data_IF_062171435255
#
_entry.id   IF_062171435255
#
_cell.length_a   1.000
_cell.length_b   1.000
_cell.length_c   1.000
_cell.angle_alpha   90.00
_cell.angle_beta   90.00
_cell.angle_gamma   90.00
#
_symmetry.space_group_name_H-M   'P 1'
#
loop_
_entity.id
_entity.type
_entity.pdbx_description
1 polymer ?
#
# COMPACT_ATOMS: atom_id res chain seq x y z
N UNK A 1 39.77 28.28 -5.90
CA UNK A 1 40.11 26.91 -5.95
C UNK A 1 40.30 25.95 -5.13
N UNK A 2 40.01 25.51 -4.62
CA UNK A 2 40.39 24.15 -3.17
C UNK A 2 39.73 24.57 -2.14
N UNK A 3 38.19 23.98 -1.98
CA UNK A 3 37.29 24.10 -0.50
C UNK A 3 36.17 23.29 -0.65
N UNK A 4 36.32 22.21 -1.00
CA UNK A 4 35.43 21.05 -1.92
C UNK A 4 35.59 19.34 -1.49
N UNK A 5 36.95 19.35 -0.60
CA UNK A 5 37.32 17.86 -1.00
C UNK A 5 36.92 17.61 1.01
N UNK A 6 35.83 17.56 1.81
CA UNK A 6 36.05 17.04 3.36
C UNK A 6 34.95 16.66 2.92
N UNK A 7 33.99 15.89 2.56
CA UNK A 7 32.68 15.08 2.66
C UNK A 7 33.30 13.58 3.12
N UNK A 8 33.29 13.12 4.53
CA UNK A 8 33.42 12.10 5.18
C UNK A 8 33.40 10.77 4.30
N UNK A 9 33.69 10.20 3.59
CA UNK A 9 32.98 8.61 3.02
C UNK A 9 32.77 8.20 3.71
N UNK A 10 31.37 7.53 2.63
CA UNK A 10 30.93 6.80 3.50
C UNK A 10 31.02 5.38 4.93
N UNK A 11 31.94 5.39 4.57
CA UNK A 11 32.76 4.41 5.70
C UNK A 11 33.02 4.43 6.80
N UNK A 12 33.22 6.36 7.02
CA UNK A 12 34.04 6.65 8.29
C UNK A 12 32.76 6.95 9.23
N UNK A 13 31.72 7.46 8.33
CA UNK A 13 30.18 7.65 9.44
C UNK A 13 30.11 6.16 9.74
N UNK A 14 29.97 4.99 9.29
CA UNK A 14 29.78 3.89 9.91
C UNK A 14 30.74 3.37 11.01
N UNK A 15 31.87 4.15 11.15
CA UNK A 15 32.76 4.05 12.03
C UNK A 15 32.58 4.54 13.35
N UNK A 16 31.70 5.84 13.26
CA UNK A 16 31.64 6.85 14.12
C UNK A 16 30.23 6.41 15.02
N UNK A 17 29.63 5.82 14.31
CA UNK A 17 27.93 4.98 14.88
C UNK A 17 28.79 4.26 16.33
N UNK A 18 28.15 4.12 17.30
CA UNK A 18 28.45 3.48 18.72
C UNK A 18 27.56 1.73 18.10
N UNK A 19 27.96 1.12 17.34
CA UNK A 19 27.42 -0.16 16.66
C UNK A 19 27.02 -0.87 17.93
N UNK A 20 27.91 -1.51 18.55
CA UNK A 20 27.53 -1.92 20.11
C UNK A 20 25.74 -1.52 20.49
N UNK A 21 25.96 0.33 20.67
CA UNK A 21 24.44 0.36 21.20
C UNK A 21 23.25 0.32 20.74
N UNK A 22 23.05 0.49 19.20
CA UNK A 22 22.32 0.10 17.95
C UNK A 22 21.72 -1.29 18.08
N UNK A 23 22.93 -2.14 18.06
CA UNK A 23 22.52 -3.59 18.11
C UNK A 23 21.97 -4.14 19.37
N UNK A 24 22.29 -3.91 20.52
CA UNK A 24 21.89 -3.78 21.92
C UNK A 24 20.31 -2.86 21.89
N UNK A 25 20.27 -2.15 21.38
CA UNK A 25 18.73 -1.16 21.37
C UNK A 25 18.00 -2.06 20.53
N UNK A 26 18.28 -2.72 19.35
CA UNK A 26 17.53 -3.50 18.18
C UNK A 26 17.19 -4.95 19.07
N UNK A 27 18.08 -5.40 19.63
CA UNK A 27 18.03 -6.78 19.82
C UNK A 27 17.19 -6.76 21.54
N UNK A 28 17.26 -5.93 22.14
CA UNK A 28 16.44 -5.47 23.68
C UNK A 28 15.35 -5.33 22.95
N UNK A 29 14.86 -4.19 21.52
CA UNK A 29 13.46 -4.16 20.92
C UNK A 29 12.90 -5.36 20.25
N UNK A 30 13.30 -6.64 20.01
CA UNK A 30 13.03 -7.50 19.52
C UNK A 30 12.47 -8.54 20.92
N UNK A 31 13.51 -8.10 21.76
CA UNK A 31 12.88 -8.99 22.90
C UNK A 31 11.65 -8.40 23.68
N UNK A 32 11.95 -7.18 23.79
CA UNK A 32 10.62 -6.41 24.22
C UNK A 32 9.19 -6.68 23.83
N UNK A 33 9.55 -6.76 22.03
CA UNK A 33 8.44 -7.26 21.60
C UNK A 33 7.62 -8.93 21.23
N UNK A 34 9.08 -10.04 21.52
CA UNK A 34 8.43 -11.40 22.45
C UNK A 34 7.95 -11.36 22.90
N UNK A 35 8.53 -10.83 24.38
CA UNK A 35 8.23 -11.06 26.02
C UNK A 35 6.39 -10.41 25.56
N UNK A 36 5.49 -9.03 25.17
CA UNK A 36 4.55 -8.74 25.21
C UNK A 36 3.42 -9.96 24.84
N UNK A 37 4.33 -11.16 23.46
CA UNK A 37 3.19 -12.09 22.74
C UNK A 37 3.09 -13.14 24.01
N UNK A 38 3.58 -12.95 25.32
CA UNK A 38 3.36 -14.39 26.20
C UNK A 38 1.80 -13.80 27.35
N UNK A 39 1.60 -12.68 27.27
CA UNK A 39 -0.01 -12.34 27.44
C UNK A 39 -1.08 -12.53 27.71
N UNK A 40 -1.39 -14.14 27.07
CA UNK A 40 -2.23 -14.36 27.30
C UNK A 40 -3.52 -14.43 28.60
N UNK A 41 -4.04 -13.36 28.76
CA UNK A 41 -5.16 -12.98 29.79
C UNK A 41 -5.66 -14.36 29.81
N UNK A 42 -5.90 -15.04 31.13
CA UNK A 42 -6.73 -16.27 31.81
C UNK A 42 -7.43 -15.41 31.91
N UNK A 43 -9.26 -15.33 31.43
CA UNK A 43 -10.30 -15.33 31.91
C UNK A 43 -10.13 -15.26 33.21
N UNK A 44 -10.33 -14.18 33.84
CA UNK A 44 -9.98 -14.41 36.10
C UNK A 44 -11.38 -14.76 36.03
N UNK A 45 -12.48 -14.30 35.60
CA UNK A 45 -13.99 -14.73 35.96
C UNK A 45 -14.57 -15.47 34.68
N UNK A 46 -15.41 -17.22 35.58
CA UNK A 46 -15.94 -17.59 34.85
C UNK A 46 -17.30 -16.78 33.88
N UNK A 47 -17.61 -17.27 33.08
CA UNK A 47 -18.30 -16.36 32.07
C UNK A 47 -19.69 -16.31 32.61
N UNK A 48 -20.36 -14.81 32.26
CA UNK A 48 -21.53 -14.74 33.62
C UNK A 48 -22.52 -15.52 32.87
N UNK A 49 -23.15 -16.38 33.36
CA UNK A 49 -24.01 -16.87 33.27
C UNK A 49 -25.67 -16.34 33.47
N UNK A 50 -25.71 -15.35 32.08
CA UNK A 50 -26.94 -14.85 32.01
C UNK A 50 -28.07 -15.49 32.42
N UNK A 51 -29.56 -15.45 33.30
CA UNK A 51 -30.64 -15.92 33.80
C UNK A 51 -31.37 -16.14 32.33
N UNK A 52 -32.10 -17.33 32.33
CA UNK A 52 -33.40 -16.98 31.43
C UNK A 52 -33.97 -16.25 31.29
N UNK A 53 -33.78 -14.93 29.88
CA UNK A 53 -34.61 -13.97 29.41
C UNK A 53 -33.85 -12.75 29.69
N UNK A 54 -32.90 -12.84 29.54
CA UNK A 54 -31.67 -11.79 29.46
C UNK A 54 -31.12 -11.54 27.93
N UNK A 55 -31.83 -10.81 27.49
CA UNK A 55 -31.57 -10.08 26.14
C UNK A 55 -30.71 -9.06 26.18
N UNK A 56 -29.87 -10.09 25.08
CA UNK A 56 -28.56 -8.89 24.93
C UNK A 56 -28.82 -7.74 24.35
N UNK A 57 -28.48 -6.70 25.08
CA UNK A 57 -28.09 -5.21 24.34
C UNK A 57 -28.24 -5.67 22.46
N UNK A 58 -29.23 -5.16 22.24
CA UNK A 58 -29.29 -4.98 20.80
C UNK A 58 -27.47 -3.86 20.24
N UNK A 59 -26.81 -4.62 19.43
CA UNK A 59 -25.53 -4.08 19.39
C UNK A 59 -26.42 -2.13 18.04
N UNK A 60 -26.12 -1.27 19.00
CA UNK A 60 -26.47 -0.03 18.06
C UNK A 60 -25.58 -0.05 17.10
N UNK A 61 -25.81 -0.36 16.11
CA UNK A 61 -24.90 0.61 14.58
C UNK A 61 -25.13 1.82 14.83
N UNK A 62 -24.25 2.66 14.55
CA UNK A 62 -24.53 4.14 14.69
C UNK A 62 -24.85 4.67 13.05
N UNK A 63 -26.10 5.67 13.26
CA UNK A 63 -26.58 5.88 11.91
C UNK A 63 -25.92 6.78 11.08
N UNK A 64 -26.28 5.54 9.81
CA UNK A 64 -25.35 6.27 8.70
C UNK A 64 -25.13 7.81 8.37
N UNK A 65 -24.13 8.25 8.22
CA UNK A 65 -24.22 9.95 7.46
C UNK A 65 -24.74 9.82 7.07
N UNK A 66 -25.41 11.25 6.95
CA UNK A 66 -26.63 11.86 6.15
C UNK A 66 -25.72 12.42 4.43
N UNK A 67 -26.52 11.74 3.46
CA UNK A 67 -25.60 11.89 2.29
C UNK A 67 -25.29 13.45 1.38
N UNK A 68 -25.92 14.26 1.99
CA UNK A 68 -25.10 15.71 1.90
C UNK A 68 -24.04 15.61 2.83
N UNK A 69 -23.36 15.39 3.50
CA UNK A 69 -22.36 15.30 4.13
C UNK A 69 -21.32 14.44 3.41
N UNK A 70 -21.86 13.52 2.82
CA UNK A 70 -20.99 12.65 2.19
C UNK A 70 -20.56 13.02 0.83
N UNK A 71 -21.45 13.70 0.07
CA UNK A 71 -21.04 14.63 -1.25
C UNK A 71 -20.02 15.66 -0.59
N UNK A 72 -20.48 16.33 0.64
CA UNK A 72 -19.42 17.46 1.17
C UNK A 72 -18.57 17.29 1.16
N UNK A 73 -18.01 15.81 1.49
CA UNK A 73 -16.42 15.37 1.39
C UNK A 73 -16.04 15.13 0.32
N UNK A 74 -16.83 14.38 -0.73
CA UNK A 74 -16.70 14.01 -2.05
C UNK A 74 -16.41 15.39 -2.90
N UNK A 75 -16.92 16.77 -3.00
CA UNK A 75 -16.63 18.36 -3.23
C UNK A 75 -15.33 18.79 -2.53
N UNK A 76 -14.78 18.33 -1.15
CA UNK A 76 -13.72 18.43 -0.28
C UNK A 76 -12.48 18.26 -0.96
N UNK A 77 -12.81 17.03 -1.25
CA UNK A 77 -11.59 16.25 -1.91
C UNK A 77 -11.04 16.52 -3.98
N UNK A 78 -12.41 16.67 -4.37
CA UNK A 78 -12.12 17.33 -5.98
C UNK A 78 -11.53 18.84 -5.20
N UNK A 79 -11.89 19.85 -4.55
CA UNK A 79 -11.24 21.16 -4.22
C UNK A 79 -9.87 20.56 -3.93
N UNK A 80 -9.16 19.62 -3.01
CA UNK A 80 -8.13 19.32 -2.39
C UNK A 80 -6.80 18.86 -3.67
N UNK A 81 -7.61 18.09 -4.76
CA UNK A 81 -7.32 17.21 -6.04
C UNK A 81 -7.12 18.99 -6.98
N UNK A 82 -7.22 19.39 -7.10
CA UNK A 82 -7.74 20.92 -7.94
C UNK A 82 -6.76 21.49 -6.96
N UNK A 83 -6.47 22.03 -5.91
CA UNK A 83 -5.20 23.07 -5.48
C UNK A 83 -3.98 22.14 -5.49
N UNK A 84 -3.71 20.89 -5.14
CA UNK A 84 -3.09 19.77 -5.20
C UNK A 84 -2.24 19.81 -6.18
N UNK A 85 -2.77 19.98 -7.67
CA UNK A 85 -2.64 20.01 -9.20
C UNK A 85 -2.07 20.69 -9.37
N UNK A 86 -2.86 22.63 -9.08
CA UNK A 86 -2.36 23.77 -9.19
C UNK A 86 -0.79 24.02 -8.26
N UNK A 87 -1.33 23.77 -7.47
CA UNK A 87 0.08 24.00 -6.74
C UNK A 87 1.63 23.20 -7.29
N UNK A 88 1.35 21.95 -7.62
CA UNK A 88 2.41 21.35 -8.36
C UNK A 88 2.94 21.50 -9.62
N UNK A 89 1.87 21.62 -10.36
CA UNK A 89 2.03 22.36 -12.45
C UNK A 89 2.65 23.69 -12.41
N UNK A 90 1.48 24.75 -11.57
CA UNK A 90 2.25 26.18 -11.98
C UNK A 90 2.77 26.34 -10.79
N UNK A 91 2.48 26.78 -9.36
CA UNK A 91 3.14 27.41 -8.37
C UNK A 91 4.69 27.07 -7.87
N UNK A 92 4.58 25.58 -7.95
CA UNK A 92 5.45 24.46 -7.53
C UNK A 92 6.31 24.93 -5.99
N UNK A 93 5.55 24.97 -5.41
CA UNK A 93 5.97 26.02 -4.08
C UNK A 93 6.14 24.32 -2.84
N UNK A 94 7.12 23.62 -2.09
CA UNK A 94 6.75 22.73 -1.44
C UNK A 94 6.22 23.29 0.04
N UNK A 95 6.24 24.16 0.36
CA UNK A 95 5.51 24.87 1.21
C UNK A 95 3.91 24.70 1.45
N UNK A 96 3.76 25.34 0.36
CA UNK A 96 2.13 25.35 0.03
C UNK A 96 1.33 23.80 0.20
N UNK A 97 2.12 22.75 -0.79
CA UNK A 97 1.76 21.33 -0.44
C UNK A 97 1.68 21.14 1.03
N UNK A 98 2.97 21.21 1.78
CA UNK A 98 2.71 20.65 3.05
C UNK A 98 1.68 21.22 3.83
N UNK A 99 1.31 22.39 3.12
CA UNK A 99 0.05 23.11 4.67
C UNK A 99 -0.95 22.72 4.13
N UNK A 100 -1.30 21.81 2.33
CA UNK A 100 -2.30 21.18 2.26
C UNK A 100 -2.72 20.14 2.36
N UNK A 101 -1.25 19.65 2.79
CA UNK A 101 -1.21 18.01 3.25
C UNK A 101 -1.13 18.07 4.86
N UNK A 102 -0.92 19.10 5.47
CA UNK A 102 -1.49 18.92 6.90
C UNK A 102 -3.08 19.30 7.22
N UNK A 103 -3.64 20.12 6.41
CA UNK A 103 -5.31 20.06 6.38
C UNK A 103 -6.16 18.47 5.82
N UNK A 104 -5.27 18.34 4.73
CA UNK A 104 -5.98 16.58 4.52
C UNK A 104 -5.70 15.50 5.88
N UNK A 105 -4.71 15.89 6.56
CA UNK A 105 -4.55 14.74 7.87
C UNK A 105 -5.16 15.17 8.41
N UNK A 106 -5.99 16.75 9.08
CA UNK A 106 -6.96 16.95 10.10
C UNK A 106 -8.07 16.23 9.58
N UNK A 107 -8.32 16.93 8.29
CA UNK A 107 -9.67 16.53 7.50
C UNK A 107 -10.04 14.88 7.59
N UNK A 108 -9.51 14.42 6.77
CA UNK A 108 -9.51 12.99 6.01
C UNK A 108 -8.55 12.40 6.93
N UNK A 109 -7.85 12.23 7.87
CA UNK A 109 -7.29 11.57 8.28
C UNK A 109 -8.44 11.48 9.94
N UNK A 110 -8.10 12.72 10.93
CA UNK A 110 -8.80 12.41 12.28
C UNK A 110 -10.12 12.66 12.27
N UNK A 111 -10.41 14.00 11.39
CA UNK A 111 -12.10 14.12 11.45
C UNK A 111 -12.79 13.61 10.79
N UNK A 112 -12.52 12.95 9.49
CA UNK A 112 -13.05 11.14 9.23
C UNK A 112 -12.82 10.40 9.48
N UNK A 113 -12.08 10.10 10.79
CA UNK A 113 -11.02 9.15 11.11
C UNK A 113 -11.27 7.67 10.10
N UNK A 114 -10.48 8.32 8.87
CA UNK A 114 -9.46 7.98 8.07
C UNK A 114 -10.99 6.75 7.49
N UNK A 115 -12.05 7.16 7.71
CA UNK A 115 -13.15 6.37 6.82
C UNK A 115 -13.36 6.13 5.55
N UNK A 116 -12.87 7.36 5.05
CA UNK A 116 -12.67 7.89 3.06
C UNK A 116 -11.79 7.55 3.00
N UNK A 117 -11.76 6.07 2.60
CA UNK A 117 -10.14 5.93 2.11
C UNK A 117 -10.51 5.52 0.59
N UNK A 118 -9.42 5.94 -0.17
CA UNK A 118 -9.31 5.78 -1.46
C UNK A 118 -8.67 4.39 -2.00
N UNK A 119 -7.98 4.08 -0.84
CA UNK A 119 -7.18 2.90 -0.78
C UNK A 119 -8.20 1.43 -0.40
N UNK A 120 -8.70 1.80 0.53
CA UNK A 120 -10.26 0.80 0.95
C UNK A 120 -11.09 0.73 -0.39
N UNK A 121 -11.38 1.39 -0.73
CA UNK A 121 -12.30 1.52 -2.02
C UNK A 121 -12.27 0.42 -3.10
N UNK A 122 -10.54 0.31 -3.19
CA UNK A 122 -10.09 -1.04 -4.16
C UNK A 122 -11.46 -1.99 -4.19
N UNK A 123 -11.36 -2.70 -2.50
CA UNK A 123 -12.17 -3.84 -2.25
C UNK A 123 -13.52 -4.00 -2.54
N UNK A 124 -14.39 -2.26 -2.09
CA UNK A 124 -15.41 -2.65 -2.23
C UNK A 124 -15.86 -2.29 -3.60
N UNK A 125 -15.21 -1.89 -4.86
CA UNK A 125 -15.52 -1.66 -6.26
C UNK A 125 -14.86 -3.46 -6.65
N UNK A 126 -14.25 -3.83 -6.00
CA UNK A 126 -13.69 -5.86 -6.25
C UNK A 126 -15.13 -6.41 -6.13
N UNK A 127 -15.73 -6.13 -4.65
CA UNK A 127 -16.45 -6.97 -4.36
C UNK A 127 -18.02 -6.61 -5.33
N UNK A 128 -18.32 -5.17 -5.92
CA UNK A 128 -20.01 -4.59 -6.64
C UNK A 128 -19.45 -5.30 -7.92
N UNK A 129 -17.66 -5.85 -8.48
CA UNK A 129 -17.70 -6.58 -9.62
C UNK A 129 -17.97 -7.80 -9.53
N UNK A 130 -17.64 -8.72 -8.27
CA UNK A 130 -17.41 -10.01 -8.27
C UNK A 130 -18.78 -10.45 -7.90
N UNK A 131 -19.74 -9.97 -6.94
CA UNK A 131 -21.20 -10.10 -5.97
C UNK A 131 -22.38 -9.26 -6.83
N UNK A 132 -23.24 -9.74 -7.56
CA UNK A 132 -24.40 -8.67 -7.76
C UNK A 132 -25.34 -8.45 -6.55
N UNK A 133 -24.63 -8.71 -5.60
CA UNK A 133 -25.40 -8.46 -4.32
C UNK A 133 -25.28 -7.20 -3.62
N UNK A 134 -24.03 -7.00 -4.16
CA UNK A 134 -23.23 -6.01 -3.30
C UNK A 134 -23.56 -4.45 -3.82
N UNK A 135 -23.94 -3.64 -3.74
CA UNK A 135 -24.43 -2.08 -4.08
C UNK A 135 -22.94 -1.55 -3.49
N UNK A 136 -22.25 -0.63 -4.56
CA UNK A 136 -21.34 0.61 -4.21
C UNK A 136 -21.96 1.60 -3.75
N UNK A 137 -21.87 2.55 -2.65
CA UNK A 137 -21.71 3.62 -2.56
C UNK A 137 -21.48 4.81 -3.65
N UNK A 138 -22.01 5.70 -4.20
CA UNK A 138 -21.32 6.62 -5.21
C UNK A 138 -20.15 7.24 -4.85
N UNK A 139 -20.52 7.24 -3.75
CA UNK A 139 -19.37 8.69 -2.53
C UNK A 139 -18.30 7.60 -2.95
N UNK A 140 -18.14 6.01 -2.04
CA UNK A 140 -16.90 5.21 -2.19
C UNK A 140 -16.03 5.38 -3.85
N UNK A 141 -17.31 4.78 -4.83
CA UNK A 141 -16.94 4.70 -6.31
C UNK A 141 -16.15 6.56 -6.62
N UNK A 142 -16.80 7.70 -5.88
CA UNK A 142 -16.08 8.98 -6.10
C UNK A 142 -14.60 9.21 -5.57
N UNK A 143 -14.52 8.42 -4.72
CA UNK A 143 -13.27 8.36 -3.35
C UNK A 143 -11.97 7.71 -4.40
N UNK A 144 -12.36 6.83 -5.00
CA UNK A 144 -11.64 5.32 -6.08
C UNK A 144 -11.52 6.35 -7.52
N UNK A 145 -12.49 6.70 -7.87
CA UNK A 145 -12.54 7.36 -9.34
C UNK A 145 -11.43 8.55 -9.73
N UNK A 146 -11.75 9.47 -8.35
CA UNK A 146 -11.32 11.07 -8.69
C UNK A 146 -9.72 11.07 -8.97
N UNK A 147 -8.99 10.26 -7.84
CA UNK A 147 -7.76 10.21 -7.26
C UNK A 147 -7.02 9.77 -8.60
N UNK A 148 -7.68 8.63 -9.41
CA UNK A 148 -7.20 8.30 -10.53
C UNK A 148 -7.00 9.03 -11.65
N UNK A 149 -8.61 9.68 -12.06
CA UNK A 149 -8.48 10.72 -13.01
C UNK A 149 -7.53 11.94 -13.08
N UNK A 150 -7.48 12.21 -11.72
CA UNK A 150 -6.39 13.24 -11.69
C UNK A 150 -5.21 13.43 -11.91
N UNK A 151 -4.59 11.78 -11.17
CA UNK A 151 -3.30 11.26 -11.55
C UNK A 151 -2.94 10.94 -13.12
N UNK A 152 -4.18 10.38 -14.17
CA UNK A 152 -3.69 10.64 -15.39
C UNK A 152 -3.46 11.81 -15.97
N UNK A 153 -3.68 13.23 -15.84
CA UNK A 153 -3.93 14.42 -16.20
C UNK A 153 -2.76 14.95 -15.29
N UNK A 154 -2.73 15.15 -13.96
CA UNK A 154 -1.24 15.46 -13.63
C UNK A 154 -0.43 15.11 -12.87
N UNK A 155 -0.06 13.77 -12.71
CA UNK A 155 0.33 12.83 -12.25
C UNK A 155 0.14 12.41 -10.90
N UNK A 156 0.41 11.88 -10.14
CA UNK A 156 0.73 11.83 -8.59
C UNK A 156 0.45 12.46 -7.84
N UNK A 157 -0.31 13.67 -7.83
CA UNK A 157 -0.54 14.62 -6.93
C UNK A 157 -2.01 14.25 -5.97
N UNK A 158 -2.50 12.86 -5.94
CA UNK A 158 -3.37 12.68 -4.93
C UNK A 158 -1.93 12.43 -3.71
N UNK A 159 -1.38 11.66 -3.96
CA UNK A 159 -0.44 11.19 -3.15
C UNK A 159 0.44 12.09 -2.68
N UNK A 160 1.03 13.44 -3.27
CA UNK A 160 1.50 15.20 -2.95
C UNK A 160 0.86 15.34 -1.76
N UNK A 161 -0.39 15.63 -1.69
CA UNK A 161 -0.88 16.30 -0.89
C UNK A 161 -2.52 15.97 -0.46
N UNK A 162 -2.97 14.98 -1.22
CA UNK A 162 -4.88 14.85 -0.91
C UNK A 162 -4.97 13.71 0.05
N UNK A 163 -3.78 12.49 0.35
CA UNK A 163 -4.26 11.21 1.08
C UNK A 163 -3.42 11.40 2.66
N UNK A 164 -4.34 11.48 3.68
CA UNK A 164 -3.79 11.52 4.86
C UNK A 164 -2.64 10.59 5.32
N UNK A 165 -2.47 9.31 4.63
CA UNK A 165 -1.48 8.10 4.88
C UNK A 165 -0.23 8.65 4.64
N UNK A 166 0.05 8.75 3.22
CA UNK A 166 1.25 10.33 3.11
C UNK A 166 1.55 11.06 4.03
N UNK A 167 0.32 11.99 4.49
CA UNK A 167 0.91 13.55 5.06
C UNK A 167 0.96 13.04 6.28
N UNK A 168 0.85 12.14 6.82
CA UNK A 168 1.63 11.89 8.43
C UNK A 168 2.79 11.11 8.07
N UNK A 169 3.15 10.41 7.14
CA UNK A 169 4.67 9.88 7.07
C UNK A 169 5.44 11.24 6.43
N UNK A 170 4.75 12.19 5.97
CA UNK A 170 5.41 13.36 5.55
C UNK A 170 6.11 14.52 6.97
N UNK A 171 5.27 14.32 7.73
CA UNK A 171 5.63 14.88 8.74
C UNK A 171 7.00 14.69 9.96
N UNK A 172 7.02 13.20 9.81
CA UNK A 172 7.72 12.07 10.22
C UNK A 172 9.47 12.15 10.11
N UNK A 173 9.17 12.68 8.61
CA UNK A 173 10.97 12.83 7.65
C UNK A 173 12.04 13.92 8.06
N UNK A 174 12.63 13.01 8.96
CA UNK A 174 14.10 13.86 9.31
C UNK A 174 15.17 14.18 8.01
N UNK A 175 15.41 12.70 8.00
CA UNK A 175 16.91 12.35 7.20
C UNK A 175 16.93 11.56 5.88
N UNK A 176 16.41 11.75 4.85
CA UNK A 176 16.07 10.32 3.94
C UNK A 176 17.24 9.63 3.42
N UNK A 177 17.32 8.78 3.46
CA UNK A 177 18.32 7.84 3.37
C UNK A 177 17.82 7.03 1.66
N UNK A 178 18.63 7.38 0.73
CA UNK A 178 18.81 6.48 -0.45
C UNK A 178 19.09 5.06 -0.59
N UNK A 179 17.87 3.87 -0.47
CA UNK A 179 18.23 2.67 -0.75
C UNK A 179 18.98 2.32 -2.20
N UNK A 180 19.64 0.87 -1.86
CA UNK A 180 20.31 0.10 -3.57
C UNK A 180 19.03 -0.24 -4.33
N UNK A 181 19.28 0.13 -5.29
CA UNK A 181 18.96 -0.09 -6.35
C UNK A 181 17.99 -1.16 -6.36
N UNK A 182 18.72 -2.31 -5.93
CA UNK A 182 18.00 -3.58 -6.07
C UNK A 182 17.48 -4.16 -4.94
N UNK A 183 17.27 -3.94 -3.89
CA UNK A 183 16.36 -3.33 -2.66
C UNK A 183 14.92 -2.96 -2.87
N UNK A 184 14.98 -1.75 -3.79
CA UNK A 184 13.85 -0.77 -3.94
C UNK A 184 13.12 -0.86 -5.35
N UNK A 185 13.94 -1.96 -6.13
CA UNK A 185 13.18 -2.54 -7.06
C UNK A 185 12.28 -3.87 -6.54
N UNK A 186 12.71 -4.56 -5.25
CA UNK A 186 12.47 -5.83 -5.24
C UNK A 186 11.06 -5.38 -3.97
N UNK A 187 11.71 -4.31 -2.93
CA UNK A 187 10.69 -4.04 -2.25
C UNK A 187 9.61 -3.38 -3.34
N UNK A 188 9.35 -2.73 -4.35
CA UNK A 188 8.50 -1.85 -5.16
C UNK A 188 7.35 -3.24 -5.87
N UNK A 189 7.49 -5.02 -5.66
CA UNK A 189 6.66 -5.92 -5.96
C UNK A 189 5.73 -5.97 -4.75
N UNK A 190 5.65 -5.37 -3.63
CA UNK A 190 5.21 -5.76 -2.76
C UNK A 190 3.81 -5.03 -2.60
N UNK A 191 3.93 -3.98 -3.06
CA UNK A 191 2.35 -3.35 -3.66
C UNK A 191 1.89 -4.12 -4.45
N UNK A 192 2.20 -4.90 -5.46
CA UNK A 192 1.54 -5.51 -6.60
C UNK A 192 1.06 -6.85 -6.09
N UNK A 193 1.92 -7.61 -4.92
CA UNK A 193 1.59 -8.87 -4.31
C UNK A 193 -0.28 -8.36 -3.44
N UNK A 194 0.53 -7.46 -2.47
CA UNK A 194 -0.61 -6.84 -1.59
C UNK A 194 -2.09 -6.51 -2.15
N UNK A 195 -1.68 -5.74 -3.48
CA UNK A 195 -3.23 -5.43 -4.24
C UNK A 195 -3.66 -6.81 -5.06
N UNK A 196 -2.89 -8.02 -5.92
CA UNK A 196 -3.50 -8.77 -5.60
C UNK A 196 -4.15 -9.97 -4.88
N UNK A 197 -3.52 -9.81 -3.53
CA UNK A 197 -4.15 -10.50 -2.07
C UNK A 197 -5.16 -9.88 -1.91
N UNK A 198 -5.25 -8.43 -2.45
CA UNK A 198 -6.37 -7.76 -1.40
C UNK A 198 -7.76 -7.86 -2.59
N UNK A 199 -7.47 -8.01 -3.84
CA UNK A 199 -8.61 -8.40 -5.07
C UNK A 199 -9.37 -9.94 -4.69
N UNK A 200 -8.12 -10.82 -4.45
CA UNK A 200 -8.82 -12.08 -4.56
C UNK A 200 -9.47 -12.29 -3.02
N UNK A 201 -9.02 -11.40 -2.27
CA UNK A 201 -10.10 -12.06 -1.05
C UNK A 201 -11.18 -10.68 -0.75
N UNK A 202 -11.19 -10.07 -1.24
CA UNK A 202 -12.48 -9.08 -1.93
C UNK A 202 -13.63 -9.47 -2.75
N UNK A 203 -13.23 -10.32 -4.19
CA UNK A 203 -13.48 -10.56 -5.11
C UNK A 203 -13.97 -12.35 -4.29
N UNK A 204 -13.40 -13.04 -3.31
CA UNK A 204 -14.17 -14.20 -2.87
C UNK A 204 -15.32 -13.98 -1.20
N UNK A 205 -15.21 -12.35 -1.24
CA UNK A 205 -16.24 -11.66 -0.20
C UNK A 205 -15.77 -12.64 0.88
N UNK A 206 -14.50 -13.23 1.25
CA UNK A 206 -13.50 -13.70 2.19
C UNK A 206 -13.45 -12.45 3.33
N UNK A 207 -12.73 -11.61 3.00
CA UNK A 207 -12.25 -10.22 4.49
C UNK A 207 -11.77 -9.05 3.29
N UNK A 208 -11.93 -7.96 3.89
CA UNK A 208 -11.37 -6.58 3.84
C UNK A 208 -9.86 -6.56 4.03
N UNK A 209 -8.77 -7.30 3.48
CA UNK A 209 -7.37 -7.52 4.32
C UNK A 209 -7.02 -5.94 4.49
N UNK A 210 -7.36 -5.05 3.40
CA UNK A 210 -7.03 -3.59 3.57
C UNK A 210 -6.89 -2.65 4.11
N UNK A 211 -8.46 -2.51 4.73
CA UNK A 211 -9.22 -2.30 5.70
C UNK A 211 -8.96 -2.71 7.35
N UNK A 212 -8.54 -4.17 7.50
CA UNK A 212 -8.42 -4.97 8.71
C UNK A 212 -6.76 -4.60 8.91
N UNK A 213 -6.02 -4.54 7.64
CA UNK A 213 -4.28 -4.61 8.42
C UNK A 213 -3.68 -2.87 7.76
N UNK A 214 -4.88 -1.82 7.91
CA UNK A 214 -3.76 -0.56 7.64
C UNK A 214 -3.64 -0.03 8.75
N UNK A 215 -2.42 0.06 9.06
CA UNK A 215 -1.82 0.45 9.90
C UNK A 215 -2.07 2.19 10.70
N UNK A 216 -2.77 2.83 10.05
CA UNK A 216 -2.84 4.23 10.15
C UNK A 216 -4.05 4.20 10.19
N UNK A 217 -5.26 3.87 9.75
CA UNK A 217 -6.52 3.75 10.35
C UNK A 217 -6.94 3.61 11.47
N UNK A 218 -6.29 2.78 12.16
CA UNK A 218 -6.42 2.82 13.43
C UNK A 218 -5.50 3.89 14.04
N UNK A 219 -5.17 4.71 13.93
CA UNK A 219 -4.15 5.51 14.64
C UNK A 219 -5.38 6.78 14.46
N UNK A 220 -5.75 6.77 13.10
CA UNK A 220 -6.73 8.20 12.87
C UNK A 220 -7.96 8.14 14.02
N UNK A 221 -8.24 6.53 14.17
CA UNK A 221 -9.82 6.10 15.01
C UNK A 221 -9.85 6.15 16.04
N UNK A 222 -8.25 6.00 16.72
CA UNK A 222 -7.68 5.84 18.40
C UNK A 222 -8.39 4.64 18.82
N UNK A 223 -8.66 3.96 18.08
CA UNK A 223 -9.39 2.78 18.48
C UNK A 223 -8.46 1.10 17.41
N UNK A 224 -7.49 1.19 17.86
CA UNK A 224 -6.43 0.12 17.12
C UNK A 224 -6.40 -1.07 18.18
N UNK A 225 -6.40 -2.53 17.81
CA UNK A 225 -5.49 -3.19 18.34
C UNK A 225 -4.17 -2.64 18.71
N UNK A 226 -3.61 -3.29 19.86
CA UNK A 226 -1.99 -2.79 20.27
C UNK A 226 -1.60 -3.13 19.34
N UNK A 227 -1.41 -4.50 18.36
CA UNK A 227 -0.21 -4.67 17.50
C UNK A 227 -0.35 -4.15 15.99
N UNK A 228 -1.61 -3.50 15.75
CA UNK A 228 -1.83 -2.37 14.86
C UNK A 228 -0.91 -0.95 15.19
N UNK A 229 -1.33 -0.41 16.65
CA UNK A 229 -0.50 0.53 16.90
C UNK A 229 0.80 0.11 16.46
N UNK A 230 1.54 -0.68 17.15
CA UNK A 230 3.02 -1.28 16.89
C UNK A 230 3.48 -0.77 15.60
N UNK A 231 2.78 -1.63 14.93
CA UNK A 231 3.04 -1.81 13.37
C UNK A 231 2.83 -0.29 12.49
N UNK A 232 2.02 0.41 12.93
CA UNK A 232 2.05 2.07 12.49
C UNK A 232 3.23 2.42 13.03
N UNK A 233 2.94 2.81 14.33
CA UNK A 233 4.53 3.18 15.03
C UNK A 233 5.72 2.85 14.38
N UNK A 234 6.18 1.81 13.94
CA UNK A 234 7.00 1.13 13.37
C UNK A 234 7.73 1.43 11.78
N UNK A 235 6.27 1.69 11.32
CA UNK A 235 6.31 2.73 9.61
C UNK A 235 6.53 3.85 10.52
N UNK A 236 6.03 4.34 11.03
CA UNK A 236 6.31 5.92 11.47
C UNK A 236 8.05 6.43 11.67
N UNK A 237 8.07 5.57 12.52
CA UNK A 237 9.85 5.55 13.03
C UNK A 237 10.71 5.14 11.82
N UNK A 238 10.61 4.01 10.80
CA UNK A 238 11.15 3.95 9.19
C UNK A 238 10.76 5.20 9.30
N UNK A 239 9.81 5.65 8.45
CA UNK A 239 9.63 6.76 7.91
C UNK A 239 10.38 7.98 8.18
N UNK A 240 11.13 8.13 9.40
CA UNK A 240 12.16 8.96 9.14
C UNK A 240 13.21 9.36 8.83
N UNK A 241 13.72 7.66 8.35
CA UNK A 241 15.01 7.23 7.32
C UNK A 241 14.89 7.26 6.24
N UNK A 242 13.62 6.55 5.85
CA UNK A 242 13.01 6.10 4.23
C UNK A 242 12.04 6.94 4.17
N UNK A 243 11.95 7.63 3.20
CA UNK A 243 10.60 8.82 2.95
C UNK A 243 9.38 7.78 2.52
N UNK A 244 8.35 7.73 3.62
CA UNK A 244 6.94 7.42 2.65
C UNK A 244 7.37 5.94 2.78
N UNK A 245 7.85 4.64 3.74
CA UNK A 245 8.04 3.39 3.32
C UNK A 245 6.76 2.84 3.38
N UNK A 246 5.71 3.32 3.84
CA UNK A 246 4.11 2.37 3.44
C UNK A 246 3.42 2.67 2.03
N UNK A 247 3.95 4.26 1.30
CA UNK A 247 3.24 4.42 0.11
C UNK A 247 4.21 3.62 -0.61
N UNK A 248 5.08 3.64 -0.23
CA UNK A 248 6.58 3.46 -1.50
C UNK A 248 6.39 1.88 -1.60
N UNK A 249 6.49 1.04 -0.18
CA UNK A 249 6.87 -0.26 -0.62
C UNK A 249 5.32 -1.17 -0.40
N UNK A 250 4.41 -0.54 0.01
CA UNK A 250 2.98 -1.41 1.08
C UNK A 250 2.00 -0.81 -0.05
N UNK A 251 1.68 0.49 0.11
CA UNK A 251 0.37 0.86 -0.53
C UNK A 251 -0.22 -0.05 -1.53
N UNK A 252 -1.39 -0.86 -1.89
CA UNK A 252 -1.85 -1.20 -3.05
C UNK A 252 -2.43 -0.70 -4.20
N UNK A 253 -3.28 0.83 -3.34
CA UNK A 253 -3.96 2.26 -4.75
C UNK A 253 -2.23 2.47 -5.68
N UNK A 254 -1.28 2.49 -4.76
CA UNK A 254 0.16 3.03 -5.69
C UNK A 254 0.22 2.20 -6.60
N UNK A 255 -0.30 0.79 -7.18
CA UNK A 255 -0.28 0.62 -8.57
C UNK A 255 -1.03 1.06 -9.17
N UNK A 256 -2.28 1.41 -9.30
CA UNK A 256 -2.84 1.79 -10.63
C UNK A 256 -2.86 3.23 -10.35
N UNK A 257 -2.60 4.28 -9.29
CA UNK A 257 -1.72 5.48 -9.26
C UNK A 257 -0.48 5.57 -10.43
N UNK A 258 0.52 4.71 -9.79
CA UNK A 258 1.42 4.41 -11.09
C UNK A 258 1.31 4.17 -12.54
N UNK A 259 0.48 3.43 -12.67
CA UNK A 259 0.21 3.07 -14.11
C UNK A 259 -0.44 4.25 -14.90
N UNK A 260 -1.52 4.86 -14.51
CA UNK A 260 -2.37 6.45 -14.65
C UNK A 260 -1.11 7.23 -15.09
N UNK A 261 -0.43 7.22 -13.93
CA UNK A 261 0.75 8.64 -14.13
C UNK A 261 1.60 8.42 -15.04
N UNK A 262 2.11 7.53 -15.94
CA UNK A 262 2.86 7.30 -16.57
C UNK A 262 2.25 7.99 -18.31
N UNK A 263 0.97 7.92 -18.09
CA UNK A 263 0.17 8.49 -19.20
C UNK A 263 -0.15 10.16 -18.91
N UNK A 264 0.16 10.55 -17.71
CA UNK A 264 0.40 11.54 -17.44
C UNK A 264 0.84 13.35 -18.25
N UNK A 265 -0.06 13.88 -18.89
CA UNK A 265 -0.01 15.11 -19.68
C UNK A 265 1.20 15.88 -18.94
N UNK A 266 0.30 16.57 -17.72
CA UNK A 266 0.88 17.80 -17.15
C UNK A 266 1.55 17.43 -15.67
N UNK A 267 2.58 16.64 -15.68
CA UNK A 267 3.24 15.67 -14.75
C UNK A 267 4.22 17.18 -13.98
N UNK A 268 4.40 16.40 -12.80
CA UNK A 268 5.79 17.42 -12.06
C UNK A 268 6.93 17.84 -13.51
N UNK A 269 7.79 18.22 -14.03
CA UNK A 269 8.94 18.66 -14.85
C UNK A 269 9.42 19.66 -14.09
N UNK A 270 11.28 19.25 -14.17
CA UNK A 270 12.14 20.14 -13.97
C UNK A 270 12.67 20.94 -14.49
N UNK A 271 12.85 22.32 -14.90
CA UNK A 271 13.30 22.86 -16.16
C UNK A 271 14.10 22.32 -17.28
N UNK A 272 13.67 21.55 -18.01
CA UNK A 272 14.86 20.48 -19.07
C UNK A 272 15.44 21.87 -19.84
N UNK A 273 14.65 23.17 -20.35
CA UNK A 273 15.54 23.78 -21.28
C UNK A 273 16.53 24.76 -20.65
N UNK A 274 17.14 25.03 -19.89
CA UNK A 274 17.95 25.37 -18.40
C UNK A 274 18.75 24.43 -17.94
N UNK A 275 18.65 23.27 -17.04
CA UNK A 275 19.08 22.30 -16.88
C UNK A 275 20.81 22.39 -16.92
N UNK A 276 21.09 22.99 -15.90
CA UNK A 276 22.56 22.99 -15.82
C UNK A 276 24.04 21.76 -15.21
N UNK A 277 23.22 20.71 -14.87
CA UNK A 277 23.13 19.35 -14.76
C UNK A 277 23.71 19.15 -13.01
N UNK A 278 23.69 20.30 -12.30
CA UNK A 278 24.31 20.23 -11.28
C UNK A 278 23.62 19.19 -9.75
N UNK A 279 22.96 18.55 -10.38
CA UNK A 279 22.46 17.24 -9.28
C UNK A 279 21.65 17.38 -8.54
N UNK A 280 21.55 18.35 -7.65
CA UNK A 280 20.73 18.85 -6.63
C UNK A 280 19.58 18.63 -6.55
N UNK A 281 18.71 18.63 -7.70
CA UNK A 281 17.65 18.18 -7.39
C UNK A 281 17.28 16.95 -7.14
N UNK A 282 18.21 15.71 -8.18
CA UNK A 282 18.50 13.96 -7.39
C UNK A 282 19.15 13.95 -5.85
N UNK A 283 19.48 14.75 -5.63
CA UNK A 283 20.47 14.47 -4.60
C UNK A 283 19.13 14.77 -3.32
N UNK A 284 18.22 15.92 -3.60
CA UNK A 284 17.37 16.18 -2.50
C UNK A 284 15.95 15.17 -2.59
N UNK A 285 15.87 14.27 -3.74
CA UNK A 285 14.69 13.90 -3.99
C UNK A 285 15.02 12.55 -3.19
N UNK A 286 13.65 12.36 -1.93
CA UNK A 286 13.47 11.49 -0.77
C UNK A 286 13.06 10.48 -1.48
N UNK A 287 12.99 10.44 -2.76
CA UNK A 287 12.22 8.97 -3.35
C UNK A 287 12.82 8.15 -4.40
N UNK A 288 14.23 8.93 -4.22
CA UNK A 288 15.09 8.26 -6.03
C UNK A 288 13.99 8.12 -7.19
N UNK A 289 13.56 9.57 -7.55
CA UNK A 289 12.25 9.39 -8.69
C UNK A 289 12.84 9.93 -9.22
N UNK A 290 14.25 10.82 -9.44
CA UNK A 290 13.92 11.35 -10.73
C UNK A 290 15.80 10.28 -11.33
N UNK A 291 15.47 10.86 -12.37
CA UNK A 291 16.24 9.47 -13.71
C UNK A 291 17.34 10.66 -14.21
N UNK A 292 18.52 10.15 -14.11
CA UNK A 292 19.94 10.95 -14.46
C UNK A 292 20.14 10.93 -15.98
N UNK A 293 20.91 11.76 -16.55
CA UNK A 293 20.96 12.22 -18.06
C UNK A 293 22.08 10.82 -18.48
N UNK A 294 21.42 9.89 -19.24
CA UNK A 294 22.59 9.28 -19.99
C UNK A 294 24.20 9.55 -19.98
N UNK A 295 25.25 8.83 -19.78
CA UNK A 295 26.30 8.98 -20.12
C UNK A 295 26.54 8.26 -21.49
N UNK A 296 27.52 9.08 -22.38
CA UNK A 296 28.08 8.35 -23.63
C UNK A 296 28.46 6.86 -23.42
N UNK A 297 29.10 6.36 -22.82
CA UNK A 297 29.65 5.27 -22.69
C UNK A 297 28.66 4.46 -22.48
N UNK A 298 27.36 4.75 -21.74
CA UNK A 298 26.11 3.77 -21.53
C UNK A 298 25.17 3.79 -22.95
N UNK A 299 25.27 4.76 -24.27
CA UNK A 299 24.89 4.72 -25.32
C UNK A 299 25.69 3.46 -26.40
N UNK A 300 26.95 3.54 -25.81
CA UNK A 300 28.10 2.50 -26.59
C UNK A 300 27.32 0.88 -26.30
N UNK A 301 27.36 0.50 -24.96
CA UNK A 301 26.92 -0.34 -24.60
C UNK A 301 25.67 -1.04 -24.94
N UNK A 302 24.76 0.05 -25.61
CA UNK A 302 23.29 -0.21 -26.13
C UNK A 302 23.36 -1.72 -27.29
N UNK A 303 24.55 -1.48 -27.96
CA UNK A 303 24.13 -1.99 -28.94
C UNK A 303 24.01 -3.79 -28.79
N UNK A 304 23.76 -4.15 -27.53
CA UNK A 304 23.13 -5.35 -27.25
C UNK A 304 21.52 -5.68 -27.25
N UNK A 305 21.02 -4.49 -27.04
CA UNK A 305 19.88 -4.21 -26.11
C UNK A 305 18.64 -5.05 -27.17
N UNK A 306 18.22 -4.90 -28.47
CA UNK A 306 17.95 -5.97 -29.38
C UNK A 306 17.68 -7.53 -28.83
N UNK A 307 18.49 -7.64 -29.05
CA UNK A 307 18.78 -9.50 -28.74
C UNK A 307 18.27 -9.59 -27.19
N UNK A 308 18.95 -8.98 -26.00
CA UNK A 308 18.31 -9.06 -24.86
C UNK A 308 17.11 -8.76 -24.90
N UNK A 309 16.32 -7.29 -25.06
CA UNK A 309 15.00 -7.09 -24.99
C UNK A 309 14.42 -8.66 -25.76
N UNK A 310 14.23 -8.78 -26.87
CA UNK A 310 13.60 -9.92 -27.53
C UNK A 310 13.73 -11.18 -26.26
N UNK A 311 14.83 -11.70 -25.35
CA UNK A 311 15.14 -12.58 -24.90
C UNK A 311 13.90 -12.52 -23.32
N UNK A 312 14.25 -11.19 -23.04
CA UNK A 312 13.30 -10.85 -22.19
C UNK A 312 11.86 -11.41 -22.38
N UNK A 313 11.39 -10.59 -23.27
CA UNK A 313 10.16 -10.52 -23.58
C UNK A 313 9.59 -12.13 -23.92
N UNK A 314 10.47 -13.29 -24.42
CA UNK A 314 9.86 -14.47 -24.65
C UNK A 314 10.14 -15.08 -23.31
N UNK A 315 11.01 -14.73 -22.52
CA UNK A 315 10.56 -15.18 -20.94
C UNK A 315 9.40 -14.69 -19.96
N UNK A 316 8.74 -13.53 -20.56
CA UNK A 316 7.59 -13.47 -19.89
C UNK A 316 6.41 -14.65 -19.38
N UNK A 317 5.83 -15.35 -20.74
CA UNK A 317 5.25 -16.33 -20.70
C UNK A 317 5.20 -17.19 -19.49
N UNK A 318 6.57 -17.56 -20.00
CA UNK A 318 7.40 -18.33 -18.59
C UNK A 318 7.15 -17.98 -17.04
N UNK A 319 7.43 -17.27 -16.85
CA UNK A 319 7.00 -16.06 -14.96
C UNK A 319 5.66 -16.06 -15.12
N UNK A 320 4.41 -15.97 -16.30
CA UNK A 320 3.35 -15.94 -16.11
C UNK A 320 2.54 -17.46 -15.94
N UNK A 321 3.47 -18.53 -16.32
CA UNK A 321 3.33 -19.87 -15.90
C UNK A 321 3.93 -20.53 -14.84
N UNK A 322 4.82 -19.96 -14.25
CA UNK A 322 5.56 -19.96 -13.13
C UNK A 322 4.66 -19.56 -11.79
N UNK A 323 3.91 -18.26 -12.07
CA UNK A 323 2.91 -17.47 -11.29
C UNK A 323 1.45 -18.29 -10.93
N UNK A 324 1.23 -18.82 -12.42
CA UNK A 324 0.04 -18.97 -11.67
C UNK A 324 -0.26 -21.27 -11.61
N UNK A 325 1.31 -21.45 -12.12
CA UNK A 325 1.41 -22.72 -11.09
C UNK A 325 1.53 -22.14 -9.38
N UNK A 326 2.58 -21.37 -8.91
CA UNK A 326 2.54 -21.19 -7.77
C UNK A 326 0.80 -21.02 -6.82
N UNK A 327 0.33 -20.15 -7.98
CA UNK A 327 -1.01 -19.83 -7.55
C UNK A 327 -2.23 -20.75 -7.50
N UNK A 328 -1.66 -21.83 -8.62
CA UNK A 328 -2.32 -22.94 -7.91
C UNK A 328 -2.13 -23.98 -6.98
N UNK A 329 -1.33 -24.24 -6.22
CA UNK A 329 -0.66 -24.78 -5.10
C UNK A 329 -1.15 -23.73 -4.05
N UNK A 330 -0.80 -22.65 -3.87
CA UNK A 330 -1.63 -21.67 -3.29
C UNK A 330 -3.04 -21.51 -2.38
N UNK A 331 -4.24 -21.91 -3.51
CA UNK A 331 -5.71 -22.29 -3.45
C UNK A 331 -6.24 -22.73 -2.30
N UNK A 332 -5.23 -24.06 -2.33
CA UNK A 332 -5.90 -24.55 -0.78
C UNK A 332 -5.18 -23.74 0.86
N UNK A 333 -4.41 -23.18 0.75
CA UNK A 333 -3.76 -22.37 1.94
C UNK A 333 -4.51 -21.54 2.36
N UNK A 334 -4.87 -20.60 0.83
CA UNK A 334 -5.58 -19.09 1.03
C UNK A 334 -7.07 -19.72 1.24
N UNK A 335 -7.55 -20.40 0.88
CA UNK A 335 -8.83 -20.23 0.97
C UNK A 335 -9.52 -20.59 2.58
N UNK A 336 -8.49 -21.30 3.25
CA UNK A 336 -8.50 -21.67 4.72
C UNK A 336 -9.25 -20.23 5.73
N UNK A 337 -8.48 -19.16 4.83
CA UNK A 337 -8.48 -17.61 5.51
C UNK A 337 -9.91 -16.87 5.25
N UNK A 338 -10.77 -18.02 4.89
CA UNK A 338 -12.61 -17.91 4.76
C UNK A 338 -12.86 -18.38 6.33
N UNK A 339 -13.80 -18.23 6.98
CA UNK A 339 -14.13 -18.70 8.14
C UNK A 339 -15.02 -20.15 7.73
N UNK A 340 -16.33 -19.90 6.88
CA UNK A 340 -16.75 -21.00 6.11
C UNK A 340 -16.14 -22.33 5.68
N UNK A 341 -15.16 -22.19 4.78
CA UNK A 341 -14.21 -22.84 4.53
C UNK A 341 -13.22 -23.68 5.93
N UNK A 342 -12.95 -22.83 6.65
CA UNK A 342 -11.82 -23.21 7.76
C UNK A 342 -13.09 -24.35 8.43
N UNK A 343 -14.25 -23.81 9.08
CA UNK A 343 -15.22 -24.56 10.01
C UNK A 343 -15.77 -25.96 9.37
N UNK A 344 -15.65 -25.69 7.69
CA UNK A 344 -16.22 -26.66 7.31
C UNK A 344 -14.90 -28.33 7.48
N UNK A 345 -13.74 -27.49 6.96
CA UNK A 345 -12.68 -28.49 7.39
C UNK A 345 -12.64 -29.29 8.56
N UNK A 346 -12.51 -27.94 9.62
CA UNK A 346 -12.50 -29.03 10.74
C UNK A 346 -13.43 -29.24 11.10
N UNK A 347 -14.73 -29.49 11.04
CA UNK A 347 -15.80 -29.98 11.56
C UNK A 347 -16.15 -31.64 11.12
N UNK A 348 -15.08 -31.72 9.60
CA UNK A 348 -15.17 -32.98 8.77
C UNK A 348 -13.66 -33.66 8.98
N UNK A 349 -12.90 -33.10 9.64
CA UNK A 349 -11.53 -33.25 9.88
C UNK A 349 -11.48 -34.17 11.82
N UNK A 350 -12.70 -33.75 11.98
CA UNK A 350 -12.49 -33.62 13.77
C UNK A 350 -14.11 -34.01 14.07
N UNK A 351 -14.67 -34.41 13.59
CA UNK A 351 -16.42 -34.66 14.03
C UNK A 351 -16.63 -34.46 15.95
N UNK A 352 -15.51 -34.91 16.67
CA UNK A 352 -16.00 -34.47 18.39
C UNK A 352 -15.74 -33.25 19.03
N UNK A 353 -15.45 -32.19 17.96
CA UNK A 353 -15.51 -31.01 18.39
C UNK A 353 -16.54 -30.12 18.17
N UNK A 354 -17.80 -30.77 17.24
CA UNK A 354 -19.39 -30.60 17.64
C UNK A 354 -19.52 -30.38 18.73
N UNK A 355 -19.26 -31.31 20.16
CA UNK A 355 -19.34 -31.49 21.29
C UNK A 355 -18.85 -30.52 22.13
N UNK A 356 -17.67 -29.77 21.57
CA UNK A 356 -16.53 -28.86 22.60
C UNK A 356 -18.01 -27.31 22.46
N UNK A 357 -17.99 -27.18 23.37
CA UNK A 357 -18.74 -26.09 24.17
C UNK A 357 -18.36 -24.47 24.09
N UNK A 358 -16.92 -24.65 24.48
CA UNK A 358 -15.76 -23.26 24.34
C UNK A 358 -15.54 -23.33 22.93
N UNK A 359 -15.32 -23.70 21.93
CA UNK A 359 -15.53 -23.18 20.33
C UNK A 359 -16.39 -22.29 19.97
N UNK A 360 -16.76 -20.90 20.11
CA UNK A 360 -17.84 -20.37 20.21
C UNK A 360 -17.95 -20.21 18.32
N UNK A 361 -17.28 -20.93 17.38
CA UNK A 361 -17.25 -20.60 16.12
C UNK A 361 -18.62 -22.23 15.43
N UNK A 362 -18.09 -23.15 15.99
CA UNK A 362 -18.63 -24.27 16.11
C UNK A 362 -19.98 -24.06 16.84
N UNK A 363 -19.94 -23.96 18.10
CA UNK A 363 -21.23 -23.63 18.52
C UNK A 363 -22.67 -22.50 17.97
N UNK A 364 -22.16 -21.29 17.30
CA UNK A 364 -22.54 -20.25 16.48
C UNK A 364 -23.50 -21.21 15.16
N UNK A 365 -22.38 -21.74 14.11
CA UNK A 365 -22.61 -22.37 13.47
C UNK A 365 -23.74 -23.40 14.03
N UNK A 366 -23.83 -24.15 14.99
CA UNK A 366 -25.19 -25.30 15.54
C UNK A 366 -26.45 -24.40 16.09
N UNK A 367 -26.00 -23.57 16.46
CA UNK A 367 -27.47 -22.12 17.11
C UNK A 367 -28.30 -22.18 15.78
N UNK A 368 -27.44 -21.61 14.37
CA UNK A 368 -27.57 -21.57 13.45
C UNK A 368 -29.03 -22.60 12.29
N UNK A 369 -29.05 -23.42 12.84
CA UNK A 369 -29.90 -24.64 12.51
C UNK A 369 -29.39 -24.87 10.66
N UNK A 370 -28.39 -24.52 10.42
CA UNK A 370 -27.89 -24.86 9.12
C UNK A 370 -27.38 -26.26 9.07
N UNK A 371 -27.37 -27.17 8.19
CA UNK A 371 -27.26 -28.26 7.64
C UNK A 371 -25.56 -28.40 7.70
N UNK A 372 -24.79 -29.26 7.93
CA UNK A 372 -23.40 -29.41 7.83
C UNK A 372 -23.12 -29.51 6.29
N UNK A 373 -24.57 -30.13 5.53
CA UNK A 373 -24.07 -30.22 4.21
C UNK A 373 -24.20 -28.91 3.56
N UNK A 374 -25.26 -28.24 3.59
CA UNK A 374 -24.91 -26.55 3.01
C UNK A 374 -23.78 -25.85 3.52
N UNK A 375 -23.47 -26.24 4.50
CA UNK A 375 -21.99 -25.34 4.74
C UNK A 375 -20.77 -25.80 3.84
N UNK A 376 -20.69 -27.41 3.89
CA UNK A 376 -19.72 -27.85 3.00
C UNK A 376 -19.88 -27.71 1.49
N UNK A 377 -21.12 -27.59 0.96
CA UNK A 377 -21.23 -27.13 -0.41
C UNK A 377 -21.47 -25.29 -1.04
N UNK A 378 -21.25 -24.50 0.29
CA UNK A 378 -20.98 -22.92 0.46
C UNK A 378 -19.57 -23.07 0.30
N UNK A 379 -18.46 -24.08 1.25
CA UNK A 379 -17.81 -24.23 1.68
C UNK A 379 -16.68 -24.34 -0.07
N UNK A 380 -17.34 -25.30 -0.79
CA UNK A 380 -17.11 -25.57 -2.36
C UNK A 380 -17.22 -24.56 -3.16
N UNK A 381 -18.25 -23.68 -3.07
CA UNK A 381 -18.46 -23.02 -4.27
C UNK A 381 -16.58 -21.30 -3.75
N UNK A 382 -16.80 -21.79 -2.34
CA UNK A 382 -15.79 -20.30 -2.08
C UNK A 382 -14.14 -21.15 -2.84
N UNK A 383 -14.03 -22.15 -2.29
CA UNK A 383 -12.64 -23.13 -2.79
C UNK A 383 -12.72 -22.77 -4.57
N UNK A 384 -13.43 -22.76 -5.19
CA UNK A 384 -13.85 -23.52 -6.56
C UNK A 384 -13.00 -21.60 -7.18
N UNK A 385 -14.01 -20.40 -6.09
CA UNK A 385 -13.27 -18.96 -6.30
C UNK A 385 -12.52 -18.73 -6.34
N UNK A 386 -11.23 -19.12 -5.21
CA UNK A 386 -10.44 -19.61 -4.55
C UNK A 386 -9.37 -20.17 -5.82
N UNK A 387 -9.60 -21.16 -6.35
CA UNK A 387 -8.46 -21.75 -7.09
C UNK A 387 -8.60 -20.96 -8.51
N UNK A 388 -9.38 -20.13 -9.09
CA UNK A 388 -9.46 -20.08 -10.55
C UNK A 388 -8.22 -18.17 -9.96
N UNK A 389 -9.55 -17.60 -8.91
CA UNK A 389 -8.70 -16.64 -8.40
C UNK A 389 -6.86 -16.36 -8.24
N UNK A 390 -6.64 -17.21 -7.20
CA UNK A 390 -5.12 -17.83 -6.81
C UNK A 390 -4.31 -17.74 -8.22
N UNK A 391 -5.03 -18.11 -9.18
CA UNK A 391 -4.01 -18.64 -10.77
C UNK A 391 -4.00 -17.25 -11.32
N UNK A 392 -5.10 -16.57 -11.42
CA UNK A 392 -5.05 -15.11 -11.34
C UNK A 392 -3.93 -13.95 -11.16
N UNK A 393 -4.03 -14.13 -9.59
CA UNK A 393 -3.45 -13.55 -9.23
C UNK A 393 -1.66 -14.20 -8.89
N UNK A 394 -1.90 -15.06 -8.94
CA UNK A 394 -0.45 -15.71 -9.48
C UNK A 394 0.12 -15.42 -10.85
N UNK A 395 -0.84 -15.54 -11.76
CA UNK A 395 -0.06 -15.10 -13.45
C UNK A 395 -0.05 -13.59 -13.08
N UNK A 396 -0.88 -12.99 -12.45
CA UNK A 396 -0.08 -11.44 -12.57
C UNK A 396 0.87 -11.21 -11.78
N UNK A 397 1.01 -11.45 -10.90
CA UNK A 397 2.50 -11.19 -10.47
C UNK A 397 3.49 -11.86 -11.09
N UNK A 398 3.35 -12.73 -12.15
CA UNK A 398 4.29 -13.57 -13.27
C UNK A 398 4.56 -12.36 -13.84
N UNK A 399 3.66 -11.69 -14.28
CA UNK A 399 3.49 -10.71 -15.33
C UNK A 399 4.39 -9.31 -14.85
N UNK A 400 3.88 -9.14 -13.30
CA UNK A 400 4.77 -8.01 -12.99
C UNK A 400 6.10 -7.87 -12.91
N UNK A 401 6.82 -9.90 -12.57
CA UNK A 401 8.19 -10.15 -12.78
C UNK A 401 8.77 -9.56 -13.80
N UNK A 402 7.79 -10.62 -14.44
CA UNK A 402 8.71 -10.34 -16.45
C UNK A 402 8.51 -8.97 -16.69
N UNK A 403 7.72 -8.16 -16.57
CA UNK A 403 7.84 -6.43 -17.35
C UNK A 403 9.01 -6.21 -16.36
N UNK A 404 8.91 -6.11 -15.00
CA UNK A 404 10.19 -5.68 -14.03
C UNK A 404 11.23 -5.68 -14.58
N UNK A 405 11.73 -6.75 -14.70
CA UNK A 405 13.00 -7.53 -15.87
C UNK A 405 13.25 -7.11 -16.68
N UNK A 406 11.94 -6.88 -18.02
CA UNK A 406 12.31 -6.29 -19.17
C UNK A 406 12.64 -4.68 -18.67
N UNK A 407 11.92 -3.92 -18.22
CA UNK A 407 11.98 -2.62 -18.14
C UNK A 407 13.48 -2.36 -17.64
N UNK A 408 14.46 -3.58 -16.88
CA UNK A 408 15.92 -3.24 -16.60
C UNK A 408 16.79 -3.66 -17.51
N UNK A 409 16.41 -3.76 -19.38
CA UNK A 409 16.90 -3.65 -20.34
C UNK A 409 16.42 -2.86 -21.69
N UNK A 410 15.51 -1.86 -20.87
CA UNK A 410 14.83 -1.17 -22.15
C UNK A 410 15.82 0.46 -21.24
N UNK A 411 16.31 0.62 -22.49
CA UNK A 411 17.42 1.78 -22.84
C UNK A 411 16.59 2.68 -23.16
N UNK A 412 16.65 4.10 -22.06
CA UNK A 412 16.18 5.64 -22.65
C UNK A 412 16.90 6.66 -22.56
N UNK A 413 17.39 7.42 -24.00
CA UNK A 413 18.39 7.95 -24.17
C UNK A 413 17.62 9.53 -22.77
N UNK A 414 18.68 10.49 -22.49
CA UNK A 414 18.03 11.39 -21.38
C UNK A 414 19.01 12.55 -22.21
N UNK A 415 18.74 13.62 -22.07
CA UNK A 415 19.68 14.80 -21.67
C UNK A 415 19.94 15.04 -20.56
N UNK A 416 19.11 14.78 -19.89
CA UNK A 416 18.97 15.99 -18.55
C UNK A 416 18.30 15.57 -17.41
N UNK A 417 17.93 15.81 -16.32
CA UNK A 417 17.22 14.96 -15.26
C UNK A 417 16.03 15.43 -14.99
N UNK A 418 15.40 14.39 -15.57
CA UNK A 418 14.24 13.92 -15.35
C UNK A 418 13.15 13.32 -14.07
N UNK A 419 11.59 13.86 -13.63
CA UNK A 419 11.27 12.62 -12.55
C UNK A 419 10.81 11.68 -13.07
N UNK A 420 10.89 10.17 -12.75
CA UNK A 420 10.36 9.22 -13.05
C UNK A 420 8.91 9.46 -13.09
N UNK A 421 7.98 9.19 -13.76
CA UNK A 421 6.64 9.65 -13.93
C UNK A 421 5.69 8.40 -13.37
N UNK A 422 6.15 7.01 -13.03
CA UNK A 422 5.60 6.24 -12.00
C UNK A 422 6.09 6.33 -10.57
N UNK A 423 7.14 6.69 -10.37
CA UNK A 423 7.92 6.91 -8.74
C UNK A 423 8.10 8.18 -8.41
N UNK A 424 7.70 9.64 -9.03
CA UNK A 424 7.50 10.97 -8.77
C UNK A 424 5.99 10.88 -7.78
N UNK A 425 6.40 10.87 -6.65
CA UNK A 425 5.18 11.63 -5.90
C UNK A 425 4.68 12.97 -6.07
N UNK A 426 5.32 13.88 -7.25
CA UNK A 426 5.07 15.73 -7.46
C UNK A 426 5.02 16.22 -5.98
N UNK A 427 5.62 16.03 -5.07
CA UNK A 427 6.24 16.77 -3.37
C UNK A 427 6.48 18.13 -3.72
N UNK A 428 7.14 18.19 -5.17
CA UNK A 428 7.68 19.68 -5.59
C UNK A 428 9.55 19.97 -4.80
N UNK A 429 10.09 19.05 -3.56
CA UNK A 429 10.92 19.24 -2.68
C UNK A 429 12.41 19.37 -3.77
N UNK A 430 12.34 18.80 -5.28
CA UNK A 430 13.79 18.96 -5.47
C UNK A 430 13.47 19.88 -6.49
N UNK A 431 12.24 21.22 -6.56
CA UNK A 431 12.05 22.33 -6.87
C UNK A 431 12.82 23.82 -6.21
N UNK A 432 12.80 23.39 -4.83
CA UNK A 432 13.20 24.34 -3.95
C UNK A 432 14.80 24.00 -3.65
N UNK A 433 15.39 23.16 -4.25
CA UNK A 433 16.87 23.25 -4.20
C UNK A 433 17.80 23.26 -5.89
N UNK A 434 17.07 23.46 -6.38
CA UNK A 434 17.50 24.04 -8.38
C UNK A 434 17.03 25.42 -7.79
N UNK A 435 18.74 25.64 -8.56
CA UNK A 435 18.85 26.76 -8.72
C UNK A 435 18.42 28.10 -9.98
N UNK A 436 18.45 27.00 -10.77
CA UNK A 436 17.48 27.85 -11.83
C UNK A 436 16.24 28.20 -11.40
N UNK A 437 15.95 29.53 -12.49
CA UNK A 437 14.74 30.56 -11.97
C UNK A 437 13.29 29.48 -12.25
N UNK A 438 12.34 29.79 -11.53
CA UNK A 438 11.02 28.79 -11.99
C UNK A 438 10.59 29.14 -13.06
#
# INVERSE_FOLDING_TARGET
>A
MNKLSNFPKIRDIFKSLPFGEVRRGFFLFIFILLSFSSFSQKQRFPKPEFATGHEQPSTITPEPRGLALEYFDVAVLLVVLSLASWLVVKKRSRQSILWLSVFTLIYFGFYRNGCICSIGAIQNVTLSFASPAYTISLTALLFFVLPLGFTLFFGRTFCAAACPLGAIQDVVIIKPISLPKWLNKTLGLIPYLYLSLAVLFAATGTDFIICRYDPFVGIFRLDAKFHMVVLGVSFLLMGMFIARPYCRFLCPYSVPLSWMSRFSKYHMTITPSKCIQCKLCANSCPFDAIDYPTNEKEVLKSGLGPKKFLTYTLVIPLWIAAGVFVGNRSHTFLSKANPDVFLAELLISKPEIKNDKDNIDVQTFLSSGKTLETLVSEAEVIRHKFYYGSMMAGGFMGLVIGLTLLNTVVFRKRQDYEPNRSNCLSCTRCMDFCPVEK
#
